data_IF_354835245847
#
_entry.id   IF_354835245847
#
_cell.length_a   1.000
_cell.length_b   1.000
_cell.length_c   1.000
_cell.angle_alpha   90.00
_cell.angle_beta   90.00
_cell.angle_gamma   90.00
#
_symmetry.space_group_name_H-M   'P 1'
#
loop_
_entity.id
_entity.type
_entity.pdbx_description
1 polymer ?
#
# COMPACT_ATOMS: atom_id res chain seq x y z
N UNK A 1 -4.26 -7.48 -0.87
CA UNK A 1 -2.99 -6.55 -0.36
C UNK A 1 -4.11 -5.48 0.74
N UNK A 2 -3.56 -5.74 1.75
CA UNK A 2 -4.35 -4.92 3.20
C UNK A 2 -3.39 -3.35 3.09
N UNK A 3 -2.59 -2.87 1.67
CA UNK A 3 -1.52 -1.55 1.66
C UNK A 3 -0.91 -1.89 3.01
N UNK A 4 -0.04 -2.61 3.91
CA UNK A 4 0.77 -2.81 4.65
C UNK A 4 2.11 -2.54 4.13
N UNK A 5 2.47 -1.92 3.10
CA UNK A 5 3.75 -1.42 2.53
C UNK A 5 4.05 -0.03 2.57
N UNK A 6 4.90 -0.02 3.25
CA UNK A 6 5.27 1.57 3.85
C UNK A 6 6.11 2.18 2.77
N UNK A 7 5.16 2.85 1.57
CA UNK A 7 5.66 3.02 0.28
C UNK A 7 6.37 4.73 0.17
N UNK A 8 6.65 5.01 -0.55
CA UNK A 8 6.92 6.49 -0.27
C UNK A 8 5.75 7.51 -0.49
N UNK A 9 4.50 7.38 -0.90
CA UNK A 9 3.24 7.65 -1.04
C UNK A 9 2.92 7.88 0.45
N UNK A 10 3.15 6.67 0.88
CA UNK A 10 2.79 6.07 2.72
C UNK A 10 3.46 6.96 3.76
N UNK A 11 4.83 6.95 3.66
CA UNK A 11 5.91 8.14 3.95
C UNK A 11 5.75 9.34 4.28
N UNK A 12 5.69 10.02 2.77
CA UNK A 12 5.48 11.08 2.97
C UNK A 12 3.86 11.56 4.07
N UNK A 13 3.01 10.70 4.36
CA UNK A 13 1.77 11.20 4.65
C UNK A 13 1.76 10.68 6.28
N UNK A 14 3.27 10.11 6.39
CA UNK A 14 3.22 9.59 8.20
C UNK A 14 3.84 10.77 8.55
N UNK A 15 5.60 11.13 7.76
CA UNK A 15 6.72 10.93 8.83
C UNK A 15 7.38 13.02 7.85
N UNK A 16 6.10 12.89 6.55
CA UNK A 16 6.77 13.93 5.64
C UNK A 16 7.57 13.77 4.65
N UNK A 17 8.34 14.45 3.46
CA UNK A 17 9.34 14.40 2.86
C UNK A 17 8.64 14.00 0.80
N UNK A 18 9.48 13.65 0.13
CA UNK A 18 8.94 13.45 -0.83
C UNK A 18 8.21 11.72 -1.24
N UNK A 19 6.70 12.09 -2.12
CA UNK A 19 6.48 10.73 -2.14
C UNK A 19 6.62 10.25 -3.66
N UNK A 20 7.87 10.85 -3.82
CA UNK A 20 8.62 10.20 -5.31
C UNK A 20 8.89 8.68 -5.49
N UNK A 21 8.89 8.03 -6.46
CA UNK A 21 9.49 6.76 -6.74
C UNK A 21 11.24 7.10 -6.83
N UNK A 22 12.00 6.52 -6.12
CA UNK A 22 13.29 6.49 -5.80
C UNK A 22 13.95 6.02 -7.31
N UNK A 23 13.35 4.93 -7.69
CA UNK A 23 13.31 4.21 -9.44
C UNK A 23 13.17 5.43 -10.19
N UNK A 24 12.09 6.00 -10.77
CA UNK A 24 11.87 6.23 -12.01
C UNK A 24 11.52 7.82 -11.56
N UNK A 25 11.43 8.40 -10.74
CA UNK A 25 11.54 9.57 -9.70
C UNK A 25 10.37 10.92 -10.37
N UNK A 26 9.08 10.20 -11.44
CA UNK A 26 8.55 10.67 -11.99
C UNK A 26 7.04 10.52 -11.66
N UNK A 27 6.31 9.56 -10.56
CA UNK A 27 5.22 9.34 -9.98
C UNK A 27 5.24 8.81 -8.25
N UNK A 28 4.89 9.35 -7.91
CA UNK A 28 4.34 8.64 -6.54
C UNK A 28 4.82 7.13 -6.26
N UNK A 29 5.54 6.90 -5.42
CA UNK A 29 5.79 5.25 -5.05
C UNK A 29 4.32 5.04 -4.14
N UNK A 30 3.33 3.87 -4.86
CA UNK A 30 2.13 3.44 -4.77
C UNK A 30 2.59 2.01 -4.53
N UNK A 31 1.95 0.86 -3.98
CA UNK A 31 2.38 -0.32 -3.96
C UNK A 31 2.05 -0.85 -5.63
N UNK A 32 1.12 -0.54 -6.37
CA UNK A 32 0.99 -0.95 -7.57
C UNK A 32 2.28 -0.23 -8.48
N UNK A 33 2.66 0.62 -7.90
CA UNK A 33 3.57 1.38 -8.60
C UNK A 33 5.10 0.69 -8.35
N UNK A 34 5.21 0.69 -7.29
CA UNK A 34 6.39 -0.25 -6.46
C UNK A 34 6.30 -1.43 -7.32
N UNK A 35 5.33 -2.49 -7.06
CA UNK A 35 5.56 -3.71 -7.63
C UNK A 35 4.97 -3.91 -9.15
N UNK A 36 4.98 -3.04 -9.69
CA UNK A 36 4.45 -3.47 -11.53
C UNK A 36 4.51 -2.38 -12.14
N UNK A 37 3.84 -1.01 -12.20
CA UNK A 37 3.81 -0.40 -13.13
C UNK A 37 5.41 1.01 -13.02
N UNK A 38 6.22 1.10 -12.10
CA UNK A 38 7.57 1.43 -12.03
C UNK A 38 8.10 0.88 -13.42
N UNK A 39 9.05 1.72 -14.07
CA UNK A 39 9.70 1.50 -15.59
C UNK A 39 10.65 0.57 -15.20
N UNK A 40 11.34 0.65 -14.55
CA UNK A 40 12.48 -0.44 -14.18
C UNK A 40 11.59 -1.93 -14.19
N UNK A 41 10.47 -1.57 -12.84
CA UNK A 41 10.03 -3.03 -12.83
C UNK A 41 8.88 -3.48 -14.37
N UNK A 42 8.39 -2.56 -14.69
CA UNK A 42 7.78 -2.93 -15.97
C UNK A 42 8.05 -3.73 -17.06
N UNK A 43 9.57 -3.11 -17.37
CA UNK A 43 10.05 -3.64 -18.08
C UNK A 43 10.99 -5.38 -17.94
N UNK A 44 11.09 -5.78 -16.71
CA UNK A 44 11.39 -7.05 -16.23
C UNK A 44 9.71 -7.51 -16.27
N UNK A 45 8.94 -7.32 -15.86
CA UNK A 45 7.84 -7.79 -16.08
C UNK A 45 6.96 -8.28 -17.43
N UNK A 46 7.61 -7.30 -18.80
CA UNK A 46 7.40 -7.48 -20.23
C UNK A 46 8.13 -8.61 -20.44
N UNK A 47 9.19 -9.10 -20.02
CA UNK A 47 9.76 -10.20 -20.18
C UNK A 47 9.19 -11.58 -19.91
N UNK A 48 8.37 -11.51 -19.03
CA UNK A 48 8.11 -12.60 -18.10
C UNK A 48 6.98 -12.99 -18.14
N UNK A 49 5.87 -12.11 -18.41
CA UNK A 49 4.27 -12.21 -19.06
C UNK A 49 4.18 -12.83 -20.34
N UNK A 50 3.60 -13.37 -20.43
CA UNK A 50 2.68 -13.74 -21.95
C UNK A 50 2.18 -12.59 -22.86
N UNK A 51 2.56 -12.45 -23.55
CA UNK A 51 2.10 -11.05 -24.46
C UNK A 51 1.31 -10.77 -24.75
N UNK A 52 0.53 -11.75 -24.90
CA UNK A 52 -1.37 -11.68 -24.72
C UNK A 52 -2.11 -11.03 -23.36
N UNK A 53 -0.96 -11.64 -22.61
CA UNK A 53 -2.00 -11.00 -20.87
C UNK A 53 -1.40 -9.74 -20.68
N UNK A 54 -0.34 -9.38 -21.31
CA UNK A 54 0.11 -7.89 -20.90
C UNK A 54 -0.65 -6.43 -20.79
N UNK A 55 -2.01 -6.35 -22.40
CA UNK A 55 -2.93 -5.47 -21.53
C UNK A 55 -4.01 -5.73 -20.25
N UNK A 56 -4.35 -6.69 -19.70
CA UNK A 56 -4.82 -7.26 -18.63
C UNK A 56 -4.40 -7.33 -17.28
N UNK A 57 -2.66 -7.15 -17.61
CA UNK A 57 -1.90 -7.44 -16.69
C UNK A 57 -1.76 -6.07 -16.35
N UNK A 58 -1.35 -4.94 -16.84
CA UNK A 58 -0.88 -3.79 -16.84
C UNK A 58 -2.15 -2.85 -16.68
N UNK A 59 -3.01 -3.11 -17.43
CA UNK A 59 -4.23 -2.13 -16.95
C UNK A 59 -5.18 -2.39 -16.17
N UNK A 60 -5.49 -3.73 -15.02
CA UNK A 60 -5.69 -4.16 -13.88
C UNK A 60 -5.52 -3.36 -13.20
N UNK A 61 -6.34 -2.82 -11.87
CA UNK A 61 -6.26 -2.44 -10.11
C UNK A 61 -5.49 -3.29 -9.54
N UNK A 62 -5.25 -2.63 -8.41
CA UNK A 62 -4.31 -3.44 -7.37
C UNK A 62 -5.50 -4.55 -6.54
N UNK A 63 -6.68 -4.41 -6.75
CA UNK A 63 -7.66 -5.63 -5.94
C UNK A 63 -7.96 -6.65 -7.66
N UNK A 64 -8.24 -6.34 -8.61
CA UNK A 64 -7.76 -7.10 -10.02
C UNK A 64 -6.99 -8.23 -9.59
N UNK A 65 -5.46 -7.20 -9.66
CA UNK A 65 -4.44 -8.41 -9.59
C UNK A 65 -3.95 -9.23 -8.23
N UNK A 66 -5.06 -8.47 -7.30
CA UNK A 66 -4.82 -9.25 -6.06
C UNK A 66 -5.52 -10.68 -5.92
N UNK A 67 -6.82 -10.17 -6.73
CA UNK A 67 -7.59 -11.69 -7.24
C UNK A 67 -7.17 -12.65 -7.88
N UNK A 68 -6.67 -12.08 -9.34
CA UNK A 68 -5.72 -13.40 -10.04
C UNK A 68 -5.23 -13.63 -9.56
N UNK A 69 -4.03 -13.23 -8.67
CA UNK A 69 -2.66 -13.73 -7.80
C UNK A 69 -3.63 -15.38 -7.02
N UNK A 70 -4.79 -14.85 -6.12
CA UNK A 70 -4.87 -15.28 -5.71
C UNK A 70 -6.10 -16.86 -5.88
N UNK A 71 -6.79 -16.34 -6.96
CA UNK A 71 -7.28 -17.64 -7.89
C UNK A 71 -6.37 -18.51 -8.81
N UNK A 72 -4.68 -18.43 -8.98
CA UNK A 72 -4.16 -18.87 -9.25
C UNK A 72 -3.48 -20.08 -7.92
N UNK A 73 -2.95 -19.02 -7.14
CA UNK A 73 -1.93 -19.52 -6.13
C UNK A 73 -2.88 -20.29 -5.01
N UNK A 74 -4.14 -19.52 -4.78
CA UNK A 74 -5.04 -20.11 -3.52
C UNK A 74 -5.64 -21.25 -3.31
N UNK A 75 -6.13 -22.22 -3.22
CA UNK A 75 -6.83 -23.85 -3.33
C UNK A 75 -8.24 -22.85 -2.44
N UNK A 76 -9.35 -23.29 -3.47
CA UNK A 76 -10.72 -22.79 -3.10
C UNK A 76 -10.77 -21.40 -2.82
N UNK A 77 -9.82 -20.50 -3.42
CA UNK A 77 -10.52 -19.07 -3.63
C UNK A 77 -11.35 -18.56 -4.85
N UNK A 78 -12.87 -17.76 -3.94
CA UNK A 78 -13.22 -17.78 -5.06
C UNK A 78 -13.73 -15.95 -5.52
N UNK A 79 -13.29 -15.30 -6.10
CA UNK A 79 -13.17 -13.95 -6.34
C UNK A 79 -14.60 -13.15 -6.11
N UNK A 80 -14.94 -12.50 -5.54
CA UNK A 80 -16.37 -11.61 -5.41
C UNK A 80 -17.05 -11.78 -6.33
N UNK A 81 -18.69 -12.00 -6.31
CA UNK A 81 -19.21 -12.03 -7.62
C UNK A 81 -20.02 -10.91 -8.12
N UNK A 82 -19.81 -9.62 -7.49
CA UNK A 82 -19.96 -8.06 -7.80
C UNK A 82 -18.47 -7.74 -7.12
N UNK A 83 -17.43 -7.65 -8.33
CA UNK A 83 -15.72 -6.93 -7.87
C UNK A 83 -16.64 -5.71 -7.98
N UNK A 84 -16.94 -4.48 -8.91
CA UNK A 84 -16.73 -3.63 -8.58
C UNK A 84 -17.85 -3.10 -7.43
N UNK A 85 -18.87 -3.56 -7.04
CA UNK A 85 -19.44 -3.23 -5.62
C UNK A 85 -18.25 -3.27 -4.36
N UNK A 86 -17.50 -4.20 -4.71
CA UNK A 86 -16.64 -4.96 -3.33
C UNK A 86 -15.32 -3.43 -3.42
N UNK A 87 -14.73 -2.99 -4.55
CA UNK A 87 -13.97 -1.84 -4.71
C UNK A 87 -14.49 -0.91 -4.48
N UNK A 88 -15.67 -0.22 -4.36
CA UNK A 88 -16.64 0.97 -4.13
C UNK A 88 -16.53 0.66 -2.69
N UNK A 89 -17.08 -0.30 -1.90
CA UNK A 89 -16.84 -0.30 -0.51
C UNK A 89 -15.34 -0.04 0.34
N UNK A 90 -14.32 -0.70 -0.36
CA UNK A 90 -13.55 -0.25 -0.05
C UNK A 90 -12.47 1.39 -0.41
N UNK A 91 -13.25 1.87 -1.59
CA UNK A 91 -12.70 3.12 -1.86
C UNK A 91 -13.91 4.31 -0.49
N UNK A 92 -14.74 3.90 -0.38
CA UNK A 92 -15.59 4.24 0.82
C UNK A 92 -14.84 4.20 1.78
N UNK A 93 -14.08 3.16 2.74
CA UNK A 93 -14.15 3.18 3.90
C UNK A 93 -12.77 3.81 3.65
N UNK A 94 -11.92 3.62 2.70
CA UNK A 94 -10.67 4.70 2.56
C UNK A 94 -10.99 6.17 2.71
N UNK A 95 -11.88 6.73 2.10
CA UNK A 95 -12.48 7.94 2.10
C UNK A 95 -12.89 8.55 3.45
N UNK A 96 -13.49 7.30 4.23
CA UNK A 96 -14.27 7.90 5.69
C UNK A 96 -13.54 7.68 6.79
N UNK A 97 -12.12 6.73 6.24
CA UNK A 97 -11.34 6.96 7.20
C UNK A 97 -10.06 8.00 7.12
N UNK A 98 -10.02 8.38 5.75
CA UNK A 98 -9.39 9.98 5.73
C UNK A 98 -9.78 11.47 6.02
N UNK A 99 -11.39 11.27 6.01
CA UNK A 99 -12.03 12.38 6.38
C UNK A 99 -12.76 12.11 8.03
N UNK A 100 -12.08 11.42 8.45
CA UNK A 100 -12.21 11.53 10.07
C UNK A 100 -11.06 12.04 11.09
N UNK A 101 -10.01 12.38 9.99
CA UNK A 101 -8.22 12.71 10.35
C UNK A 101 -8.66 14.39 10.56
N UNK A 102 -9.38 15.07 9.37
CA UNK A 102 -9.47 16.58 9.60
C UNK A 102 -10.44 17.32 10.87
N UNK A 103 -10.89 16.53 11.29
CA UNK A 103 -12.47 17.14 12.76
C UNK A 103 -11.71 16.66 14.50
N UNK A 104 -10.95 15.51 14.24
CA UNK A 104 -10.90 15.34 15.58
C UNK A 104 -9.11 14.95 16.00
N UNK A 105 -8.64 16.41 16.25
CA UNK A 105 -7.76 16.40 17.18
C UNK A 105 -7.82 16.55 18.47
N UNK A 106 -7.89 15.11 18.93
CA UNK A 106 -8.32 15.01 20.27
C UNK A 106 -7.05 15.25 21.04
N UNK A 107 -6.44 16.39 21.28
CA UNK A 107 -5.57 16.38 22.32
C UNK A 107 -5.38 15.41 23.33
N UNK A 108 -4.38 14.56 23.21
CA UNK A 108 -4.09 13.41 23.95
C UNK A 108 -2.83 14.57 25.00
N UNK A 109 -3.35 14.36 26.20
CA UNK A 109 -2.01 15.04 27.20
C UNK A 109 -0.98 14.21 26.69
N UNK A 110 -0.05 14.98 26.41
CA UNK A 110 1.58 14.12 26.10
C UNK A 110 2.40 14.67 27.84
N UNK A 111 2.18 12.90 28.53
CA UNK A 111 3.09 12.94 29.86
C UNK A 111 4.46 12.19 29.25
N UNK A 112 5.13 13.22 29.35
CA UNK A 112 6.48 12.77 29.19
C UNK A 112 7.05 12.29 30.33
N UNK A 113 7.62 10.70 30.77
CA UNK A 113 8.27 10.39 31.48
C UNK A 113 10.01 10.33 31.25
N UNK A 114 10.53 10.94 31.91
CA UNK A 114 12.45 10.39 32.34
C UNK A 114 12.47 9.32 32.66
N UNK A 115 13.02 8.15 31.87
CA UNK A 115 13.76 7.07 32.45
C UNK A 115 15.02 7.46 32.89
N UNK A 116 15.18 7.42 34.06
CA UNK A 116 17.10 7.95 33.99
C UNK A 116 17.44 5.77 34.16
N UNK A 117 18.51 5.65 33.80
CA UNK A 117 18.60 4.12 33.98
C UNK A 117 19.69 4.29 35.22
N UNK A 118 19.52 2.98 36.42
CA UNK A 118 20.34 2.97 37.46
C UNK A 118 20.87 2.08 37.26
N UNK A 119 22.17 1.92 37.30
CA UNK A 119 23.10 0.81 37.49
C UNK A 119 23.03 0.04 39.04
N UNK A 120 22.55 -1.35 38.25
CA UNK A 120 22.45 -2.39 39.61
C UNK A 120 23.98 -2.04 40.72
N UNK A 121 23.03 -2.34 42.10
CA UNK A 121 24.31 -2.50 42.76
C UNK A 121 25.34 -3.15 42.72
N UNK A 122 27.03 -2.87 42.91
CA UNK A 122 27.89 -3.76 42.86
C UNK A 122 27.89 -4.16 44.24
N UNK A 123 27.78 -5.52 44.86
CA UNK A 123 28.21 -6.01 45.60
C UNK A 123 29.98 -6.07 46.31
#
# INVERSE_FOLDING_TARGET
MHNRLLTNERRSRLFGGSDGCPFCTNQPESTLHAFRNCRGVALLWSQLINPEATQVFFGSNLEQWSWRNREIFEQGYNRPPNPHTEILRKVKEINDAFGKKKGESRVKNREEHHIRWHPPPHN
#
